data_IF_066609280298
#
_entry.id   IF_066609280298
#
_cell.length_a   1.000
_cell.length_b   1.000
_cell.length_c   1.000
_cell.angle_alpha   90.00
_cell.angle_beta   90.00
_cell.angle_gamma   90.00
#
_symmetry.space_group_name_H-M   'P 1'
#
loop_
_entity.id
_entity.type
_entity.pdbx_description
1 polymer ?
#
# COMPACT_ATOMS: atom_id res chain seq x y z
N UNK A 1 5.28 -21.11 -26.92
CA UNK A 1 4.98 -19.86 -27.51
C UNK A 1 5.67 -18.64 -26.76
N UNK A 2 7.03 -17.92 -27.11
CA UNK A 2 7.30 -16.68 -26.78
C UNK A 2 6.39 -15.63 -26.30
N UNK A 3 5.81 -15.89 -25.11
CA UNK A 3 4.73 -14.18 -24.37
C UNK A 3 5.14 -13.04 -24.61
N UNK A 4 4.69 -12.43 -26.18
CA UNK A 4 4.86 -10.96 -25.96
C UNK A 4 3.96 -9.90 -25.05
N UNK A 5 4.09 -9.99 -24.11
CA UNK A 5 3.35 -8.95 -23.23
C UNK A 5 3.43 -7.50 -23.76
N UNK A 6 2.24 -7.52 -24.19
CA UNK A 6 1.86 -6.04 -25.15
C UNK A 6 1.81 -5.07 -23.86
N UNK A 7 2.70 -4.35 -23.70
CA UNK A 7 2.58 -2.89 -22.95
C UNK A 7 3.09 -1.71 -24.20
N UNK A 8 1.92 -0.87 -24.69
CA UNK A 8 2.40 0.31 -25.62
C UNK A 8 2.34 1.44 -24.75
N UNK A 9 3.00 2.67 -25.56
CA UNK A 9 3.28 3.47 -24.69
C UNK A 9 3.05 4.44 -25.28
N UNK A 10 1.49 5.40 -25.08
CA UNK A 10 1.33 6.72 -25.73
C UNK A 10 1.77 8.08 -25.35
N UNK A 11 3.43 8.16 -26.27
CA UNK A 11 4.11 9.06 -25.28
C UNK A 11 3.67 10.37 -25.20
N UNK A 12 3.84 11.34 -25.00
CA UNK A 12 3.15 12.81 -25.01
C UNK A 12 1.99 13.60 -24.93
N UNK A 13 0.88 12.25 -24.57
CA UNK A 13 -0.59 12.50 -24.67
C UNK A 13 -0.82 14.20 -23.75
N UNK A 14 -1.30 15.02 -25.34
CA UNK A 14 -1.72 16.86 -24.61
C UNK A 14 -2.75 16.59 -23.91
N UNK A 15 -3.03 16.92 -22.31
CA UNK A 15 -4.11 17.77 -22.17
C UNK A 15 -4.48 18.93 -22.05
N UNK A 16 -5.50 19.44 -22.69
CA UNK A 16 -5.95 21.16 -22.60
C UNK A 16 -6.08 21.26 -21.57
N UNK A 17 -6.98 20.44 -20.70
CA UNK A 17 -7.84 20.85 -19.45
C UNK A 17 -6.27 21.19 -18.42
N UNK A 18 -5.22 20.33 -18.75
CA UNK A 18 -3.91 19.94 -17.73
C UNK A 18 -2.93 21.19 -17.97
N UNK A 19 -2.77 21.90 -19.20
CA UNK A 19 -1.93 22.39 -19.84
C UNK A 19 -0.50 21.56 -19.67
N UNK A 20 -0.30 20.24 -19.85
CA UNK A 20 0.60 19.41 -19.71
C UNK A 20 0.39 18.55 -21.15
N UNK A 21 1.54 17.65 -20.70
CA UNK A 21 2.00 16.41 -21.95
C UNK A 21 2.47 15.23 -20.54
N UNK A 22 1.61 13.75 -20.61
CA UNK A 22 2.64 13.08 -19.80
C UNK A 22 2.34 11.45 -20.80
N UNK A 23 3.13 10.53 -20.45
CA UNK A 23 2.89 9.54 -21.10
C UNK A 23 2.08 8.64 -20.48
N UNK A 24 0.49 7.49 -21.77
CA UNK A 24 -0.32 6.84 -21.22
C UNK A 24 0.16 5.58 -21.52
N UNK A 25 0.08 4.50 -20.66
CA UNK A 25 0.88 3.35 -20.63
C UNK A 25 -0.04 2.19 -20.79
N UNK A 26 -0.14 1.44 -21.66
CA UNK A 26 -1.75 0.64 -21.77
C UNK A 26 -1.23 -0.95 -21.47
N UNK A 27 -1.42 -1.58 -20.93
CA UNK A 27 -1.33 -3.34 -21.06
C UNK A 27 -2.79 -3.86 -21.89
N UNK A 28 -2.41 -4.77 -22.85
CA UNK A 28 -3.28 -5.57 -23.82
C UNK A 28 -3.29 -6.82 -23.23
N UNK A 29 -4.42 -7.17 -23.02
CA UNK A 29 -4.91 -9.18 -22.64
C UNK A 29 -4.53 -9.86 -23.64
N UNK A 30 -4.05 -11.04 -23.00
CA UNK A 30 -3.20 -11.83 -24.05
C UNK A 30 -3.99 -12.46 -25.53
N UNK A 31 -5.67 -12.52 -25.40
CA UNK A 31 -6.46 -12.65 -26.69
C UNK A 31 -6.75 -11.18 -27.11
N UNK A 32 -6.62 -10.07 -26.94
CA UNK A 32 -6.51 -8.97 -27.52
C UNK A 32 -6.56 -8.38 -28.77
N UNK A 33 -4.88 -9.35 -29.64
CA UNK A 33 -5.05 -9.31 -30.94
C UNK A 33 -5.30 -10.25 -31.64
N UNK A 34 -6.03 -11.24 -31.56
CA UNK A 34 -7.07 -12.68 -31.92
C UNK A 34 -8.61 -12.29 -31.79
N UNK A 35 -9.07 -11.67 -30.63
CA UNK A 35 -10.52 -11.35 -30.75
C UNK A 35 -10.65 -10.23 -31.05
N UNK A 36 -11.08 -9.69 -32.40
CA UNK A 36 -11.16 -8.55 -32.78
C UNK A 36 -12.42 -7.98 -32.28
N UNK A 37 -13.66 -8.84 -32.13
CA UNK A 37 -14.76 -8.57 -31.63
C UNK A 37 -15.18 -8.77 -29.85
N UNK A 38 -13.90 -9.02 -28.82
CA UNK A 38 -14.20 -9.01 -27.84
C UNK A 38 -13.62 -7.62 -26.81
N UNK A 39 -14.60 -7.10 -25.94
CA UNK A 39 -14.24 -5.77 -25.10
C UNK A 39 -14.17 -6.42 -23.94
N UNK A 40 -13.21 -5.27 -23.29
CA UNK A 40 -13.02 -6.12 -21.94
C UNK A 40 -12.86 -5.05 -21.50
N UNK A 41 -13.20 -5.25 -19.27
CA UNK A 41 -13.20 -4.28 -18.88
C UNK A 41 -11.84 -3.42 -18.63
N UNK A 42 -11.75 -2.12 -17.82
CA UNK A 42 -10.49 -1.18 -17.69
C UNK A 42 -10.72 -0.82 -16.52
N UNK A 43 -9.14 -1.10 -16.03
CA UNK A 43 -8.29 -0.45 -14.98
C UNK A 43 -7.66 0.51 -15.16
N UNK A 44 -8.23 1.64 -14.86
CA UNK A 44 -7.12 2.69 -14.89
C UNK A 44 -6.23 3.05 -13.42
N UNK A 45 -4.88 3.38 -13.54
CA UNK A 45 -4.36 2.77 -12.68
C UNK A 45 -3.18 4.92 -12.60
N UNK A 46 -3.21 5.04 -11.49
CA UNK A 46 -2.97 6.32 -11.28
C UNK A 46 -1.15 6.00 -10.89
N UNK A 47 -0.21 6.86 -11.38
CA UNK A 47 1.32 6.89 -11.14
C UNK A 47 1.77 5.80 -12.04
N UNK A 48 1.43 6.05 -13.44
CA UNK A 48 1.66 4.89 -14.65
C UNK A 48 3.43 4.56 -14.94
N UNK A 49 4.21 5.46 -14.19
CA UNK A 49 5.87 5.32 -14.49
C UNK A 49 6.28 4.27 -13.56
N UNK A 50 5.40 4.17 -12.14
CA UNK A 50 5.23 2.81 -11.40
C UNK A 50 4.62 1.44 -11.62
N UNK A 51 3.92 1.22 -12.48
CA UNK A 51 2.85 0.24 -12.34
C UNK A 51 3.93 -0.93 -13.12
N UNK A 52 4.33 -0.74 -13.81
CA UNK A 52 4.86 -1.84 -15.02
C UNK A 52 6.18 -2.38 -14.76
N UNK A 53 7.27 -1.81 -15.18
CA UNK A 53 8.42 -1.84 -14.76
C UNK A 53 9.32 -0.80 -13.77
N UNK A 54 10.31 -1.23 -12.91
CA UNK A 54 10.91 -0.37 -11.53
C UNK A 54 12.30 0.45 -12.50
N UNK A 55 12.45 0.18 -14.02
CA UNK A 55 13.32 0.94 -14.24
C UNK A 55 13.06 2.53 -14.78
N UNK A 56 11.77 2.36 -14.58
CA UNK A 56 10.80 3.98 -15.55
C UNK A 56 10.19 4.51 -13.68
N UNK A 57 10.62 3.99 -13.30
CA UNK A 57 10.04 4.34 -11.69
C UNK A 57 10.40 5.63 -11.00
N UNK A 58 9.91 6.56 -10.28
CA UNK A 58 10.64 7.53 -9.51
C UNK A 58 11.27 6.70 -8.14
N UNK A 59 11.02 5.59 -7.63
CA UNK A 59 11.32 4.83 -6.70
C UNK A 59 12.63 3.83 -6.79
N UNK A 60 12.60 3.64 -7.66
CA UNK A 60 13.24 2.14 -8.44
C UNK A 60 12.77 0.42 -8.42
N UNK A 61 11.60 0.99 -8.02
CA UNK A 61 10.55 -0.24 -7.35
C UNK A 61 9.20 -0.15 -8.57
N UNK A 62 8.63 -1.66 -8.49
CA UNK A 62 7.50 -1.61 -9.20
C UNK A 62 6.24 -2.19 -9.05
N UNK A 63 5.17 -2.03 -8.93
CA UNK A 63 4.27 -2.92 -9.00
C UNK A 63 4.18 -4.18 -9.96
N UNK A 64 5.00 -4.13 -10.88
CA UNK A 64 4.84 -5.53 -11.53
C UNK A 64 3.15 -6.19 -11.63
N UNK A 65 2.38 -4.71 -11.97
CA UNK A 65 0.94 -5.06 -11.70
C UNK A 65 0.16 -6.27 -13.27
N UNK A 66 0.96 -5.85 -14.71
CA UNK A 66 0.75 -6.53 -15.47
C UNK A 66 1.11 -7.91 -15.59
N UNK A 67 2.36 -8.34 -14.74
CA UNK A 67 2.75 -9.87 -14.56
C UNK A 67 1.42 -10.49 -13.52
N UNK A 68 1.42 -9.73 -12.31
CA UNK A 68 0.14 -10.90 -11.49
C UNK A 68 -1.05 -10.27 -12.30
N UNK A 69 -1.39 -9.87 -13.10
CA UNK A 69 -2.98 -9.77 -14.31
C UNK A 69 -2.68 -11.21 -14.80
N UNK A 70 -1.24 -10.57 -15.65
CA UNK A 70 -0.79 -11.68 -16.83
C UNK A 70 -1.44 -13.38 -15.72
N UNK A 71 -0.59 -13.43 -14.40
CA UNK A 71 -0.79 -14.62 -13.76
C UNK A 71 -1.86 -15.28 -13.79
N UNK A 72 -2.37 -14.19 -13.08
CA UNK A 72 -4.66 -14.04 -12.67
C UNK A 72 -5.48 -14.52 -13.96
N UNK A 73 -4.89 -14.27 -15.02
CA UNK A 73 -5.87 -13.83 -16.47
C UNK A 73 -5.21 -15.85 -16.87
N UNK A 74 -4.11 -15.98 -16.65
CA UNK A 74 -4.01 -17.61 -17.34
C UNK A 74 -4.53 -18.98 -15.94
N UNK A 75 -4.45 -18.06 -15.00
CA UNK A 75 -5.03 -19.43 -14.36
C UNK A 75 -6.26 -19.12 -13.95
N UNK A 76 -7.08 -18.42 -15.11
CA UNK A 76 -8.64 -17.95 -14.70
C UNK A 76 -9.18 -17.65 -13.75
N UNK A 77 -8.53 -17.07 -12.97
CA UNK A 77 -8.88 -16.12 -11.93
C UNK A 77 -9.58 -15.15 -11.57
N UNK A 78 -9.43 -14.17 -12.75
CA UNK A 78 -9.94 -13.01 -13.06
C UNK A 78 -10.05 -13.18 -15.00
N UNK A 79 -11.16 -12.27 -15.18
CA UNK A 79 -11.44 -11.79 -16.64
C UNK A 79 -10.19 -11.46 -17.32
N UNK A 80 -10.06 -11.29 -18.31
CA UNK A 80 -8.71 -10.49 -19.35
C UNK A 80 -9.71 -8.95 -18.71
N UNK A 81 -8.39 -8.31 -18.71
CA UNK A 81 -8.95 -6.74 -18.72
C UNK A 81 -7.50 -5.68 -19.44
N UNK A 82 -7.75 -4.31 -19.87
CA UNK A 82 -6.88 -3.87 -20.09
C UNK A 82 -6.50 -2.86 -19.07
N UNK A 83 -5.13 -2.54 -18.60
CA UNK A 83 -4.67 -1.58 -18.09
C UNK A 83 -4.47 -0.37 -18.19
N UNK A 84 -4.50 1.02 -18.05
CA UNK A 84 -4.15 2.21 -18.47
C UNK A 84 -3.47 2.97 -17.18
N UNK A 85 -2.68 2.96 -17.54
CA UNK A 85 -1.66 3.61 -16.12
C UNK A 85 -1.09 5.14 -17.09
N UNK A 86 -1.78 5.90 -16.09
CA UNK A 86 -1.02 7.22 -16.48
C UNK A 86 0.04 7.91 -15.83
N UNK A 87 1.24 8.26 -16.17
CA UNK A 87 2.15 8.90 -15.49
C UNK A 87 1.56 9.97 -15.05
N UNK A 88 2.67 10.24 -13.65
CA UNK A 88 2.22 11.96 -12.70
C UNK A 88 3.07 12.66 -13.77
N UNK A 89 3.36 14.14 -13.24
CA UNK A 89 4.05 15.17 -13.52
C UNK A 89 5.01 15.64 -12.93
N UNK A 90 5.42 14.75 -11.70
CA UNK A 90 6.75 15.23 -10.71
C UNK A 90 5.94 16.01 -9.95
N UNK A 91 6.55 17.16 -9.63
CA UNK A 91 6.21 18.57 -8.80
C UNK A 91 4.25 18.79 -8.88
N UNK A 92 4.08 18.54 -10.23
CA UNK A 92 2.51 18.85 -10.35
C UNK A 92 1.75 17.79 -9.79
N UNK A 93 2.64 16.86 -9.03
CA UNK A 93 1.68 15.40 -8.55
C UNK A 93 0.81 15.82 -7.37
N UNK A 94 0.90 16.33 -6.55
CA UNK A 94 0.65 17.13 -5.53
C UNK A 94 -0.79 17.62 -5.62
N UNK A 95 -0.83 18.27 -6.80
CA UNK A 95 -1.53 19.27 -6.60
C UNK A 95 -2.47 18.75 -7.51
N UNK A 96 -2.16 18.00 -8.91
CA UNK A 96 -3.15 17.43 -9.55
C UNK A 96 -3.76 16.35 -9.07
N UNK A 97 -3.92 15.31 -7.64
CA UNK A 97 -4.17 14.43 -7.22
C UNK A 97 -4.89 15.10 -5.86
N UNK A 98 -4.68 16.28 -5.03
CA UNK A 98 -5.63 17.02 -3.86
C UNK A 98 -6.56 17.35 -4.86
N UNK A 99 -8.09 17.16 -4.24
CA UNK A 99 -9.25 17.84 -4.38
C UNK A 99 -9.17 18.94 -3.05
N UNK A 100 -8.08 19.21 -2.60
CA UNK A 100 -8.49 20.87 -1.85
C UNK A 100 -6.91 20.77 -0.99
N UNK A 101 -6.72 22.10 -1.08
CA UNK A 101 -5.48 22.75 -0.92
C UNK A 101 -5.02 21.96 0.66
N UNK A 102 -3.56 21.57 0.45
CA UNK A 102 -2.84 21.20 1.62
C UNK A 102 -1.26 21.65 2.02
N UNK A 103 -0.81 21.35 2.51
CA UNK A 103 0.89 21.43 2.96
C UNK A 103 1.07 20.39 2.77
N UNK A 104 3.01 20.34 2.35
CA UNK A 104 3.67 19.71 1.92
C UNK A 104 4.98 19.74 2.58
N UNK A 105 5.62 19.01 3.43
CA UNK A 105 7.19 19.58 3.33
C UNK A 105 7.19 21.19 3.57
N UNK A 106 6.07 21.82 4.93
CA UNK A 106 5.77 23.21 4.97
C UNK A 106 5.34 24.31 3.82
N UNK A 107 5.40 23.51 2.53
CA UNK A 107 4.96 24.33 1.21
C UNK A 107 3.24 24.05 0.91
N UNK A 108 2.85 25.23 0.59
CA UNK A 108 1.10 24.93 0.50
C UNK A 108 1.26 24.78 -1.17
N UNK A 109 0.22 23.68 -0.95
CA UNK A 109 -0.20 23.05 -2.10
C UNK A 109 -1.46 23.13 -3.23
N UNK A 110 -1.54 24.28 -3.85
CA UNK A 110 -2.98 24.77 -4.27
C UNK A 110 -3.36 22.79 -5.03
N UNK A 111 -4.90 22.64 -4.44
CA UNK A 111 -5.29 21.33 -5.60
C UNK A 111 -6.04 21.91 -6.47
N UNK A 112 -5.75 21.06 -7.52
CA UNK A 112 -6.30 21.05 -9.25
C UNK A 112 -6.96 19.60 -9.43
N UNK A 113 -7.29 18.77 -8.04
CA UNK A 113 -7.88 17.50 -8.30
C UNK A 113 -8.84 17.13 -9.30
N UNK A 114 -9.87 18.41 -9.40
CA UNK A 114 -11.09 18.71 -9.89
C UNK A 114 -10.80 18.88 -11.32
N UNK A 115 -9.52 19.13 -12.10
CA UNK A 115 -8.86 19.31 -13.35
C UNK A 115 -8.54 18.37 -13.32
N UNK A 116 -7.73 17.50 -12.72
CA UNK A 116 -7.21 15.98 -13.20
C UNK A 116 -8.42 15.25 -13.94
N UNK A 117 -9.28 15.18 -12.50
CA UNK A 117 -10.63 14.52 -13.16
C UNK A 117 -11.32 14.83 -14.05
N UNK A 118 -10.91 16.34 -14.58
CA UNK A 118 -12.02 16.54 -16.11
C UNK A 118 -11.15 16.25 -17.17
N UNK A 119 -9.80 16.02 -17.15
CA UNK A 119 -9.02 15.94 -18.29
C UNK A 119 -9.59 14.19 -18.31
N UNK A 120 -9.42 13.35 -16.90
CA UNK A 120 -9.70 11.93 -16.98
C UNK A 120 -10.87 11.70 -17.64
N UNK A 121 -12.03 12.57 -17.44
CA UNK A 121 -13.30 12.50 -17.91
C UNK A 121 -13.74 12.71 -19.35
N UNK A 122 -13.09 14.00 -19.60
CA UNK A 122 -13.42 14.58 -21.05
C UNK A 122 -12.17 14.43 -22.22
N UNK A 123 -10.87 14.27 -21.83
CA UNK A 123 -9.70 14.02 -22.94
C UNK A 123 -9.42 12.34 -22.95
N UNK A 124 -9.35 11.50 -21.63
CA UNK A 124 -8.37 10.92 -21.74
C UNK A 124 -9.43 9.31 -21.46
N UNK A 125 -10.49 8.92 -21.19
CA UNK A 125 -11.19 8.02 -21.49
C UNK A 125 -12.19 7.99 -22.77
N UNK A 126 -12.24 9.48 -23.18
CA UNK A 126 -12.94 9.23 -24.64
C UNK A 126 -11.81 8.74 -25.48
N UNK A 127 -10.32 9.53 -25.33
CA UNK A 127 -9.63 8.21 -26.03
C UNK A 127 -9.13 6.81 -26.01
N UNK A 128 -9.05 6.89 -24.90
CA UNK A 128 -9.19 5.09 -24.53
C UNK A 128 -10.09 4.14 -25.35
N UNK A 129 -11.58 4.99 -25.07
CA UNK A 129 -12.63 4.12 -25.65
C UNK A 129 -12.78 4.33 -27.23
N UNK A 130 -11.88 5.21 -27.71
CA UNK A 130 -12.25 5.12 -29.43
C UNK A 130 -10.72 4.45 -30.10
N UNK A 131 -9.61 4.34 -28.79
CA UNK A 131 -8.22 3.75 -30.02
C UNK A 131 -8.46 1.98 -29.39
N UNK A 132 -8.86 1.86 -28.14
CA UNK A 132 -9.10 0.23 -27.80
C UNK A 132 -10.83 -0.09 -27.45
N UNK A 133 -10.90 -1.20 -27.16
CA UNK A 133 -11.82 -2.23 -27.20
C UNK A 133 -12.33 -2.32 -25.78
N UNK A 134 -12.42 -1.10 -24.94
CA UNK A 134 -12.92 -1.26 -23.64
C UNK A 134 -14.31 -1.20 -23.80
N UNK A 135 -14.73 -2.22 -22.63
CA UNK A 135 -15.95 -1.74 -22.00
C UNK A 135 -16.28 -0.74 -21.20
N UNK A 136 -17.83 0.02 -21.49
CA UNK A 136 -17.84 1.30 -20.51
C UNK A 136 -19.21 1.02 -19.57
N UNK A 137 -19.06 2.27 -18.91
CA UNK A 137 -20.08 1.72 -17.35
C UNK A 137 -19.31 1.13 -16.10
N UNK A 138 -19.87 2.12 -14.95
CA UNK A 138 -19.11 1.69 -13.49
C UNK A 138 -18.90 0.02 -13.45
N UNK A 139 -19.96 -0.54 -13.55
CA UNK A 139 -19.75 -2.09 -13.53
C UNK A 139 -18.12 -2.59 -14.16
N UNK A 140 -17.74 -1.75 -15.54
CA UNK A 140 -16.54 -2.51 -16.14
C UNK A 140 -15.28 -1.62 -16.14
N UNK A 141 -15.86 -0.79 -15.45
CA UNK A 141 -14.71 0.81 -15.24
C UNK A 141 -14.20 0.74 -13.19
N UNK A 142 -12.48 0.40 -13.52
CA UNK A 142 -12.26 0.31 -12.06
C UNK A 142 -11.19 1.69 -12.08
N UNK A 143 -10.98 2.25 -10.95
CA UNK A 143 -10.00 3.49 -10.51
C UNK A 143 -8.76 2.63 -9.60
N UNK A 144 -7.47 2.92 -9.60
CA UNK A 144 -6.48 2.28 -8.82
C UNK A 144 -5.11 2.95 -8.14
N UNK A 145 -5.09 3.28 -7.37
CA UNK A 145 -3.74 4.10 -7.10
C UNK A 145 -3.17 3.92 -5.49
N UNK A 146 -1.94 4.21 -5.26
CA UNK A 146 -1.27 4.27 -3.77
C UNK A 146 -1.15 5.97 -3.53
N UNK A 147 -1.06 6.10 -2.37
CA UNK A 147 -0.62 6.93 -1.48
C UNK A 147 -1.58 8.12 -2.11
N UNK A 148 -0.63 8.93 -2.33
CA UNK A 148 -1.61 10.39 -3.21
C UNK A 148 -2.50 9.57 -4.39
N UNK A 149 -2.22 8.58 -5.12
CA UNK A 149 -2.87 8.13 -6.38
C UNK A 149 -3.66 7.19 -5.50
N UNK A 150 -4.12 6.53 -4.14
CA UNK A 150 -4.86 6.19 -3.82
C UNK A 150 -6.15 7.25 -3.01
N UNK A 151 -5.41 8.15 -2.68
CA UNK A 151 -6.50 9.64 -2.24
C UNK A 151 -7.32 10.19 -3.66
N UNK A 152 -6.55 10.14 -4.61
CA UNK A 152 -7.25 11.06 -5.87
C UNK A 152 -8.36 9.65 -6.18
N UNK A 153 -7.63 8.45 -6.57
CA UNK A 153 -9.06 7.42 -6.66
C UNK A 153 -10.37 7.38 -5.51
N UNK A 154 -10.00 7.60 -4.58
CA UNK A 154 -11.00 8.19 -3.35
C UNK A 154 -11.82 9.00 -4.12
N UNK A 155 -11.53 10.30 -3.69
CA UNK A 155 -12.31 11.18 -4.35
C UNK A 155 -12.80 11.36 -5.86
N UNK A 156 -12.44 10.95 -6.72
CA UNK A 156 -12.97 10.86 -7.77
C UNK A 156 -13.83 9.64 -7.78
N UNK A 157 -13.94 8.89 -7.58
CA UNK A 157 -14.37 7.53 -7.19
C UNK A 157 -15.83 8.07 -7.01
N UNK A 158 -15.55 8.63 -5.63
CA UNK A 158 -17.12 8.86 -4.70
C UNK A 158 -17.97 10.11 -5.20
N UNK A 159 -17.01 10.76 -5.79
CA UNK A 159 -17.88 11.72 -6.29
C UNK A 159 -18.39 11.32 -8.01
N UNK A 160 -17.82 10.75 -8.69
CA UNK A 160 -18.47 10.05 -9.73
C UNK A 160 -19.24 8.54 -9.98
N UNK A 161 -19.61 7.94 -9.25
CA UNK A 161 -19.92 6.74 -9.03
C UNK A 161 -20.87 6.41 -10.33
N UNK A 162 -21.24 7.04 -11.29
CA UNK A 162 -21.87 6.82 -12.70
C UNK A 162 -20.66 6.40 -13.48
N UNK A 163 -19.17 6.71 -13.18
CA UNK A 163 -18.32 6.20 -14.18
C UNK A 163 -17.48 5.22 -13.80
N UNK A 164 -17.01 5.10 -11.96
CA UNK A 164 -16.02 4.22 -11.71
C UNK A 164 -17.31 3.48 -10.48
N UNK A 165 -17.45 2.37 -10.90
CA UNK A 165 -17.47 0.78 -9.88
C UNK A 165 -16.57 0.40 -9.28
N UNK A 166 -15.36 0.28 -8.92
CA UNK A 166 -14.65 -0.06 -8.73
C UNK A 166 -13.49 0.62 -8.16
N UNK A 167 -13.15 0.66 -6.81
CA UNK A 167 -12.18 1.42 -6.20
C UNK A 167 -11.02 0.93 -5.68
N UNK A 168 -9.92 0.68 -6.29
CA UNK A 168 -8.51 0.13 -5.60
C UNK A 168 -8.01 0.65 -4.84
N UNK A 169 -8.07 1.39 -3.38
CA UNK A 169 -7.33 2.24 -2.51
C UNK A 169 -6.33 2.32 -1.20
N UNK A 170 -5.62 2.15 -2.23
CA UNK A 170 -3.96 1.02 -1.57
C UNK A 170 -3.34 2.50 -0.84
N UNK A 171 -3.45 2.14 0.25
CA UNK A 171 -2.30 3.00 1.21
C UNK A 171 -2.54 4.67 1.11
N UNK A 172 -4.05 5.08 1.49
CA UNK A 172 -4.37 6.17 0.86
C UNK A 172 -3.96 7.53 1.76
N UNK A 173 -3.26 8.78 1.34
CA UNK A 173 -3.15 10.02 1.78
C UNK A 173 -3.87 10.36 2.53
N UNK A 174 -5.27 9.94 3.35
CA UNK A 174 -6.13 10.77 3.75
C UNK A 174 -6.15 11.72 4.76
N UNK A 175 -4.66 11.61 5.36
CA UNK A 175 -4.27 13.01 6.20
C UNK A 175 -3.96 14.07 5.47
N UNK A 176 -4.47 14.29 3.86
CA UNK A 176 -4.09 15.63 3.12
C UNK A 176 -5.05 16.83 2.99
N UNK A 177 -4.61 17.85 3.21
CA UNK A 177 -5.35 18.83 3.54
C UNK A 177 -6.24 19.53 4.91
N UNK A 178 -7.06 20.30 5.05
CA UNK A 178 -6.98 20.67 6.82
C UNK A 178 -8.70 19.95 6.81
N UNK A 179 -9.43 19.27 6.09
CA UNK A 179 -10.89 18.19 6.63
C UNK A 179 -9.87 17.27 6.46
N UNK A 180 -10.71 16.33 7.40
CA UNK A 180 -10.21 14.66 8.10
C UNK A 180 -10.91 14.56 7.04
N UNK A 181 -10.38 13.53 5.71
CA UNK A 181 -10.91 12.21 4.94
C UNK A 181 -12.70 11.64 5.33
N UNK A 182 -12.23 11.56 6.57
CA UNK A 182 -13.86 10.72 7.26
C UNK A 182 -14.86 12.08 7.70
N UNK A 183 -14.45 13.29 8.15
CA UNK A 183 -15.40 14.35 7.93
C UNK A 183 -15.81 14.63 6.19
N UNK A 184 -14.90 14.76 5.19
CA UNK A 184 -15.05 14.80 3.81
C UNK A 184 -16.63 13.92 3.08
N UNK A 185 -16.12 12.69 3.60
CA UNK A 185 -17.07 11.38 3.40
C UNK A 185 -18.61 12.07 3.69
N UNK A 186 -18.80 12.65 4.97
CA UNK A 186 -20.38 13.58 5.54
C UNK A 186 -20.73 14.51 4.12
N UNK A 187 -19.87 14.78 3.42
CA UNK A 187 -20.14 15.91 2.28
C UNK A 187 -20.80 15.34 0.88
N UNK A 188 -20.38 14.37 0.65
CA UNK A 188 -20.42 13.65 -0.94
C UNK A 188 -22.57 12.91 -0.36
N UNK A 189 -22.98 12.84 -1.42
CA UNK A 189 -24.44 12.14 -1.72
C UNK A 189 -24.15 10.75 -2.41
N UNK A 190 -24.53 9.42 -1.68
CA UNK A 190 -24.23 8.24 -1.83
C UNK A 190 -25.88 7.53 -2.23
N UNK A 191 -27.05 8.43 -2.50
CA UNK A 191 -27.63 7.94 -3.05
C UNK A 191 -27.34 6.93 -3.71
N UNK A 192 -27.70 5.61 -3.96
CA UNK A 192 -27.76 4.07 -4.73
C UNK A 192 -26.43 4.11 -5.36
N UNK A 193 -25.66 4.40 -4.26
CA UNK A 193 -24.02 3.81 -4.28
C UNK A 193 -23.45 2.26 -4.34
N UNK A 194 -23.47 1.79 -5.68
CA UNK A 194 -23.34 0.46 -5.92
C UNK A 194 -21.91 -0.20 -5.98
N UNK A 195 -20.81 0.60 -5.54
CA UNK A 195 -19.42 0.76 -5.87
C UNK A 195 -19.05 -0.13 -4.88
N UNK A 196 -17.80 -1.02 -5.57
CA UNK A 196 -16.83 -1.84 -5.11
C UNK A 196 -15.66 -1.18 -4.50
N UNK A 197 -15.47 -0.71 -3.47
CA UNK A 197 -14.33 -0.27 -2.79
C UNK A 197 -13.30 -1.32 -1.96
N UNK A 198 -11.78 -1.76 -2.59
CA UNK A 198 -10.95 -1.81 -1.52
C UNK A 198 -9.98 -1.02 -0.83
N UNK A 199 -10.44 -1.07 0.11
CA UNK A 199 -9.05 0.18 1.18
C UNK A 199 -8.14 -1.10 1.84
N UNK A 200 -7.10 -0.62 1.04
CA UNK A 200 -5.74 -1.10 2.10
C UNK A 200 -4.50 -0.25 2.95
N UNK A 201 -4.01 -0.49 4.10
CA UNK A 201 -3.32 -0.18 4.59
C UNK A 201 -2.00 -0.70 5.30
N UNK A 202 -0.55 -0.63 5.04
CA UNK A 202 0.41 -1.78 5.83
C UNK A 202 0.35 -1.02 7.00
N UNK A 203 0.73 -2.05 7.82
CA UNK A 203 0.44 -2.07 9.69
C UNK A 203 1.98 -1.15 9.75
N UNK A 204 2.69 -1.11 9.06
CA UNK A 204 4.47 -0.35 9.49
C UNK A 204 4.07 1.09 8.97
N UNK A 205 2.87 1.64 8.42
CA UNK A 205 3.32 3.24 7.99
C UNK A 205 2.50 3.54 9.15
N UNK A 206 2.28 3.57 10.35
CA UNK A 206 2.32 4.33 11.47
C UNK A 206 0.73 5.16 11.65
N UNK A 207 1.45 6.35 11.50
CA UNK A 207 -0.13 7.65 11.13
C UNK A 207 -0.86 6.66 10.03
N UNK A 208 -0.96 6.39 9.12
CA UNK A 208 -2.04 6.27 8.11
C UNK A 208 -2.91 4.80 8.67
N UNK A 209 -2.38 4.06 9.33
CA UNK A 209 -3.29 3.50 9.92
C UNK A 209 -4.34 4.33 10.77
N UNK A 210 -4.41 5.07 11.26
CA UNK A 210 -5.39 6.03 12.02
C UNK A 210 -6.62 6.84 11.32
N UNK A 211 -5.78 7.31 9.98
CA UNK A 211 -6.68 7.91 9.39
C UNK A 211 -7.35 6.93 8.81
N UNK A 212 -6.66 5.49 8.31
CA UNK A 212 -7.50 4.88 7.20
C UNK A 212 -8.40 4.25 8.36
N UNK A 213 -8.44 3.93 9.52
CA UNK A 213 -9.58 3.61 10.55
C UNK A 213 -10.58 4.20 10.51
N UNK A 214 -10.36 5.93 10.48
CA UNK A 214 -11.31 6.38 10.87
C UNK A 214 -12.46 6.86 9.21
N UNK A 215 -11.64 6.65 8.57
CA UNK A 215 -12.59 6.64 6.82
C UNK A 215 -13.24 5.24 6.83
N UNK A 216 -12.94 4.01 7.34
CA UNK A 216 -13.69 2.59 7.45
C UNK A 216 -14.57 2.92 8.51
N UNK A 217 -14.37 3.13 9.20
CA UNK A 217 -15.64 3.50 10.30
C UNK A 217 -17.06 4.17 9.70
N UNK A 218 -16.18 5.31 8.86
CA UNK A 218 -17.57 5.65 7.76
C UNK A 218 -18.27 5.43 6.84
N UNK A 219 -17.19 5.01 6.24
CA UNK A 219 -17.51 3.91 4.82
C UNK A 219 -18.59 2.59 5.40
N UNK A 220 -18.50 2.34 6.45
CA UNK A 220 -19.49 1.18 6.93
C UNK A 220 -20.43 1.25 7.44
N UNK A 221 -20.40 2.90 7.78
CA UNK A 221 -21.72 3.75 8.23
C UNK A 221 -22.98 3.75 6.73
N UNK A 222 -21.99 4.16 5.64
CA UNK A 222 -22.38 4.56 4.61
C UNK A 222 -22.98 2.96 3.98
N UNK A 223 -22.15 1.93 4.12
CA UNK A 223 -22.56 0.96 3.58
C UNK A 223 -23.87 0.15 4.52
N UNK A 224 -24.18 0.43 5.70
CA UNK A 224 -25.48 0.38 6.16
C UNK A 224 -26.56 0.57 5.38
N UNK A 225 -26.60 1.83 4.52
CA UNK A 225 -27.77 2.36 4.16
C UNK A 225 -28.04 2.19 2.56
N UNK A 226 -26.42 1.91 1.96
CA UNK A 226 -26.57 1.97 0.37
C UNK A 226 -25.34 0.69 -0.04
N UNK A 227 -25.90 0.25 -1.26
CA UNK A 227 -25.77 -1.00 -1.76
C UNK A 227 -24.40 -1.23 -2.24
N UNK A 228 -23.29 -0.11 -1.83
CA UNK A 228 -21.78 -0.33 -1.62
C UNK A 228 -21.13 -1.90 -1.01
N UNK A 229 -20.51 -2.26 -1.86
CA UNK A 229 -19.42 -3.30 -0.83
C UNK A 229 -18.15 -2.47 -0.85
N UNK A 230 -17.71 -3.09 0.48
CA UNK A 230 -16.52 -2.10 1.30
C UNK A 230 -15.53 -3.67 1.61
N UNK A 231 -14.49 -3.77 0.89
CA UNK A 231 -13.24 -4.87 1.51
C UNK A 231 -12.27 -3.61 2.54
N UNK A 232 -11.96 -4.12 3.49
CA UNK A 232 -10.40 -3.71 4.07
C UNK A 232 -9.24 -4.55 4.34
N UNK A 233 -8.25 -4.46 3.73
CA UNK A 233 -7.38 -5.22 4.33
C UNK A 233 -6.03 -4.79 4.99
N UNK A 234 -5.95 -4.90 5.94
CA UNK A 234 -4.52 -4.31 7.07
C UNK A 234 -3.42 -5.09 6.93
N UNK A 235 -2.64 -4.84 5.76
CA UNK A 235 -1.34 -5.64 5.79
C UNK A 235 -0.26 -5.72 6.74
N UNK A 236 -0.37 -7.28 7.14
CA UNK A 236 0.78 -7.18 7.95
C UNK A 236 2.27 -6.95 7.88
N UNK A 237 2.86 -6.23 8.13
CA UNK A 237 4.70 -5.84 8.06
C UNK A 237 4.33 -4.82 6.94
N UNK A 238 4.10 -4.52 6.06
CA UNK A 238 3.72 -3.92 4.93
C UNK A 238 4.09 -2.68 4.78
N UNK A 239 5.04 -2.28 3.89
CA UNK A 239 5.18 -0.35 3.74
C UNK A 239 4.65 0.46 3.14
N UNK A 240 5.00 1.80 3.22
CA UNK A 240 4.65 2.50 2.07
C UNK A 240 5.55 2.40 1.10
N UNK A 241 5.42 1.41 0.16
CA UNK A 241 6.27 1.48 -1.20
C UNK A 241 5.58 0.61 -2.47
N UNK A 242 6.59 0.74 -3.57
CA UNK A 242 5.96 0.29 -4.19
C UNK A 242 6.02 -1.24 -4.55
N UNK A 243 7.05 -1.71 -4.24
CA UNK A 243 6.66 -3.38 -3.59
C UNK A 243 5.81 -3.94 -2.53
N UNK A 244 5.79 -3.13 -1.73
CA UNK A 244 4.64 -3.63 -0.83
C UNK A 244 3.39 -3.53 -1.19
N UNK A 245 3.03 -2.91 -2.46
CA UNK A 245 1.63 -2.61 -2.94
C UNK A 245 1.71 -3.86 -4.21
N UNK A 246 2.95 -4.34 -4.71
CA UNK A 246 3.23 -5.43 -5.85
C UNK A 246 2.65 -6.32 -5.10
N UNK A 247 3.02 -6.66 -3.89
CA UNK A 247 2.66 -8.05 -3.06
C UNK A 247 1.25 -8.39 -2.82
N UNK A 248 0.41 -7.41 -2.93
CA UNK A 248 -0.93 -7.53 -2.35
C UNK A 248 -1.68 -7.07 -3.77
N UNK A 249 -1.33 -6.87 -4.90
CA UNK A 249 -2.42 -6.21 -5.67
C UNK A 249 -3.31 -7.20 -6.31
N UNK A 250 -3.01 -8.72 -5.92
CA UNK A 250 -3.47 -9.25 -6.82
C UNK A 250 -5.04 -9.64 -6.00
N UNK A 251 -5.06 -9.40 -4.64
CA UNK A 251 -6.27 -9.25 -4.08
C UNK A 251 -7.59 -8.15 -4.40
N UNK A 252 -6.86 -6.90 -4.51
CA UNK A 252 -8.16 -6.04 -5.39
C UNK A 252 -8.30 -6.69 -6.91
N UNK A 253 -7.61 -7.04 -7.53
CA UNK A 253 -7.87 -7.74 -8.81
C UNK A 253 -9.01 -9.28 -8.65
N UNK A 254 -8.45 -9.93 -7.96
CA UNK A 254 -9.59 -10.82 -7.32
C UNK A 254 -10.60 -10.21 -7.38
N UNK A 255 -11.02 -9.04 -6.63
CA UNK A 255 -12.28 -8.64 -5.95
C UNK A 255 -13.23 -7.72 -6.84
N UNK A 256 -12.26 -7.73 -8.09
CA UNK A 256 -12.92 -6.55 -8.81
C UNK A 256 -13.03 -7.25 -10.18
N UNK A 257 -12.44 -8.16 -10.33
CA UNK A 257 -12.54 -8.99 -11.68
C UNK A 257 -12.82 -10.34 -11.70
N UNK A 258 -12.24 -11.33 -10.46
CA UNK A 258 -12.74 -12.38 -10.95
C UNK A 258 -13.41 -13.01 -9.48
N UNK A 259 -13.18 -14.44 -9.46
CA UNK A 259 -13.61 -15.02 -7.95
C UNK A 259 -12.94 -15.34 -6.54
N UNK A 260 -13.38 -14.54 -5.70
CA UNK A 260 -12.61 -14.69 -4.35
C UNK A 260 -12.42 -16.15 -3.68
N UNK A 261 -13.63 -17.41 -4.07
CA UNK A 261 -13.88 -18.55 -3.75
C UNK A 261 -14.01 -18.38 -1.86
N UNK A 262 -14.30 -19.29 -1.31
CA UNK A 262 -14.32 -20.01 0.32
C UNK A 262 -13.46 -19.33 1.12
N UNK A 263 -13.54 -19.22 2.90
CA UNK A 263 -12.53 -19.07 3.15
C UNK A 263 -11.85 -20.37 3.56
N UNK A 264 -10.59 -20.25 3.35
CA UNK A 264 -9.26 -20.89 3.57
C UNK A 264 -9.36 -21.01 4.94
N UNK A 265 -8.72 -20.18 5.59
CA UNK A 265 -7.82 -19.73 6.83
C UNK A 265 -8.13 -18.38 7.40
N UNK A 266 -7.96 -18.33 8.59
CA UNK A 266 -8.14 -17.15 9.80
C UNK A 266 -6.67 -17.38 10.55
N UNK A 267 -6.33 -15.77 10.73
CA UNK A 267 -5.01 -15.57 11.55
C UNK A 267 -5.42 -14.77 11.77
N UNK A 268 -4.62 -14.92 13.22
CA UNK A 268 -5.12 -13.43 14.07
C UNK A 268 -3.37 -12.98 14.08
N UNK A 269 -3.37 -11.22 13.59
CA UNK A 269 -2.31 -10.78 13.29
C UNK A 269 -2.25 -9.83 14.74
N UNK A 270 -1.03 -9.98 14.61
CA UNK A 270 -0.21 -9.28 16.10
C UNK A 270 0.32 -9.41 16.83
N UNK A 271 1.06 -8.89 18.12
CA UNK A 271 2.12 -9.74 18.99
C UNK A 271 1.43 -10.69 19.53
N UNK A 272 2.32 -11.63 20.00
CA UNK A 272 1.91 -12.82 20.88
C UNK A 272 1.76 -12.47 22.40
N UNK A 273 2.41 -11.02 22.91
CA UNK A 273 2.63 -10.35 23.96
C UNK A 273 2.15 -8.92 24.08
N UNK A 274 1.62 -8.72 25.51
CA UNK A 274 0.99 -7.53 25.87
C UNK A 274 1.32 -7.79 27.11
N UNK A 275 1.10 -6.12 28.15
CA UNK A 275 1.38 -6.06 29.27
C UNK A 275 0.62 -5.19 30.02
N UNK A 276 0.92 -5.11 31.59
CA UNK A 276 -0.18 -4.46 33.00
C UNK A 276 0.17 -2.86 32.42
N UNK A 277 1.39 -2.79 32.33
CA UNK A 277 2.08 -1.36 31.78
C UNK A 277 2.72 -1.15 30.42
N UNK A 278 2.23 -0.40 29.67
CA UNK A 278 2.81 -0.54 28.37
C UNK A 278 2.10 0.34 27.28
N UNK A 279 2.51 -0.58 25.98
CA UNK A 279 1.31 0.29 24.93
C UNK A 279 0.75 -0.99 24.47
N UNK A 280 -1.13 -0.46 24.09
CA UNK A 280 -2.03 -0.99 23.50
C UNK A 280 -1.66 -2.13 22.97
N UNK A 281 -2.21 -2.89 22.72
CA UNK A 281 -2.26 -4.39 21.28
C UNK A 281 -3.49 -4.13 21.31
N UNK A 282 -3.18 -4.23 19.87
CA UNK A 282 -4.84 -4.44 18.70
C UNK A 282 -4.02 -6.65 17.90
N UNK A 283 -4.99 -6.70 18.29
CA UNK A 283 -4.92 -8.07 17.04
C UNK A 283 -6.28 -7.94 15.61
N UNK A 284 -5.48 -7.90 15.07
CA UNK A 284 -6.55 -7.96 13.52
C UNK A 284 -6.68 -9.44 12.79
N UNK A 285 -7.93 -9.79 12.79
CA UNK A 285 -8.06 -11.22 11.85
C UNK A 285 -8.21 -10.62 10.48
N UNK A 286 -7.43 -11.59 10.13
CA UNK A 286 -7.47 -11.72 8.50
C UNK A 286 -7.12 -13.16 7.97
N UNK A 287 -8.59 -13.03 6.76
CA UNK A 287 -9.27 -14.06 6.49
C UNK A 287 -8.49 -14.46 5.05
N UNK A 288 -7.87 -15.58 4.84
CA UNK A 288 -7.41 -15.95 3.65
C UNK A 288 -8.24 -17.00 3.12
N UNK A 289 -8.62 -16.51 1.36
CA UNK A 289 -9.25 -17.17 0.70
C UNK A 289 -8.67 -18.80 -0.17
N UNK A 290 -9.40 -19.21 -0.85
CA UNK A 290 -8.89 -19.95 -1.91
C UNK A 290 -8.10 -20.00 -2.87
N UNK A 291 -8.58 -18.44 -3.28
CA UNK A 291 -8.27 -17.72 -4.36
C UNK A 291 -6.33 -16.94 -3.71
N UNK A 292 -6.16 -16.98 -2.51
CA UNK A 292 -5.33 -16.14 -2.14
C UNK A 292 -5.26 -14.81 -1.66
N UNK A 293 -6.90 -14.42 -1.73
CA UNK A 293 -7.61 -13.08 -1.64
C UNK A 293 -7.06 -12.94 -0.25
N UNK A 294 -7.07 -11.96 0.15
CA UNK A 294 -6.84 -11.44 2.07
C UNK A 294 -7.48 -10.26 2.42
N UNK A 295 -8.15 -10.45 3.27
CA UNK A 295 -8.90 -8.84 3.59
C UNK A 295 -8.59 -9.01 5.59
N UNK A 296 -9.03 -7.95 6.21
CA UNK A 296 -9.42 -7.81 7.40
C UNK A 296 -10.56 -8.16 7.38
N UNK A 297 -11.16 -8.61 8.28
CA UNK A 297 -12.12 -8.86 8.99
C UNK A 297 -12.74 -7.92 9.75
N UNK A 298 -13.72 -6.83 9.01
CA UNK A 298 -14.52 -6.00 9.94
C UNK A 298 -15.80 -6.42 10.79
N UNK A 299 -16.28 -7.71 10.49
CA UNK A 299 -17.26 -8.39 11.36
C UNK A 299 -16.97 -9.60 12.27
N UNK A 300 -17.21 -10.35 13.01
CA UNK A 300 -16.75 -11.08 13.96
C UNK A 300 -16.38 -10.65 15.35
N UNK A 301 -16.59 -11.79 16.21
CA UNK A 301 -16.64 -11.98 17.37
C UNK A 301 -15.39 -12.54 18.50
N UNK A 302 -14.48 -11.81 18.56
CA UNK A 302 -14.14 -11.98 20.04
C UNK A 302 -13.92 -12.21 21.21
N UNK A 303 -13.46 -13.21 21.62
CA UNK A 303 -13.50 -14.02 22.85
C UNK A 303 -12.35 -14.25 23.47
N UNK A 304 -12.20 -13.83 25.11
CA UNK A 304 -11.26 -14.67 25.88
C UNK A 304 -11.46 -16.03 26.41
N UNK A 305 -10.87 -17.11 26.11
CA UNK A 305 -11.09 -18.23 27.31
C UNK A 305 -10.64 -17.76 28.63
N UNK A 306 -10.08 -16.95 29.16
CA UNK A 306 -9.50 -16.60 30.35
C UNK A 306 -9.92 -15.23 30.85
N UNK A 307 -10.64 -14.26 30.56
CA UNK A 307 -11.29 -13.26 30.71
C UNK A 307 -11.31 -12.35 32.30
N UNK A 308 -10.56 -13.33 33.10
CA UNK A 308 -9.80 -13.07 34.51
C UNK A 308 -8.25 -12.18 34.22
N UNK A 309 -8.16 -13.10 33.78
CA UNK A 309 -6.68 -12.64 33.33
C UNK A 309 -6.53 -11.80 32.00
N UNK A 310 -7.19 -11.72 30.72
CA UNK A 310 -7.22 -10.72 29.88
C UNK A 310 -8.53 -10.60 29.24
N UNK A 311 -9.07 -9.53 29.07
CA UNK A 311 -10.14 -8.80 28.26
C UNK A 311 -9.13 -8.70 26.94
N UNK A 312 -10.67 -8.82 25.50
CA UNK A 312 -10.18 -8.58 24.33
C UNK A 312 -11.72 -7.76 24.38
N UNK A 313 -11.68 -6.74 23.33
CA UNK A 313 -12.87 -5.75 22.97
C UNK A 313 -13.46 -6.02 21.33
N UNK A 314 -14.64 -5.72 20.70
CA UNK A 314 -14.85 -6.04 19.25
C UNK A 314 -14.17 -5.81 18.89
N UNK A 315 -12.92 -4.64 18.58
CA UNK A 315 -12.17 -3.81 17.72
C UNK A 315 -10.64 -4.87 17.86
N UNK A 316 -10.38 -5.86 19.11
CA UNK A 316 -9.65 -6.61 18.65
C UNK A 316 -8.69 -6.14 20.05
N UNK A 317 -8.84 -4.99 20.28
CA UNK A 317 -8.00 -4.32 21.62
C UNK A 317 -7.58 -5.21 22.65
N UNK A 318 -6.75 -5.71 23.21
CA UNK A 318 -6.27 -6.47 24.75
C UNK A 318 -6.30 -5.69 25.43
N UNK A 319 -6.99 -5.80 26.46
CA UNK A 319 -7.10 -5.24 28.01
C UNK A 319 -6.83 -6.48 29.33
N UNK A 320 -5.37 -6.55 29.04
CA UNK A 320 -4.96 -7.50 30.43
C UNK A 320 -5.42 -6.80 31.68
N UNK A 321 -5.58 -8.05 32.57
CA UNK A 321 -5.52 -7.48 33.95
C UNK A 321 -4.30 -8.05 35.08
N UNK A 322 -4.28 -9.46 34.54
CA UNK A 322 -3.15 -9.97 35.52
C UNK A 322 -1.96 -10.93 34.57
N UNK A 323 -0.85 -11.03 35.30
CA UNK A 323 0.32 -11.69 34.47
C UNK A 323 0.11 -13.14 34.37
N UNK A 324 0.02 -13.68 33.25
CA UNK A 324 0.06 -15.19 32.99
C UNK A 324 -0.01 -15.08 31.30
N UNK A 325 -0.82 -16.30 31.23
CA UNK A 325 -1.14 -16.38 29.57
C UNK A 325 -2.69 -16.75 29.31
N UNK A 326 -3.38 -16.38 28.18
CA UNK A 326 -4.52 -16.15 27.98
C UNK A 326 -4.67 -16.68 26.32
N UNK A 327 -5.76 -17.36 25.78
CA UNK A 327 -6.56 -17.84 24.46
C UNK A 327 -7.43 -17.03 24.30
N UNK A 328 -6.97 -16.13 23.09
CA UNK A 328 -8.24 -15.32 22.22
C UNK A 328 -7.97 -15.84 20.81
N UNK A 329 -9.69 -16.32 21.28
CA UNK A 329 -10.69 -16.86 20.42
C UNK A 329 -11.44 -15.39 19.45
N UNK A 330 -11.33 -16.03 17.84
CA UNK A 330 -12.09 -15.10 17.10
C UNK A 330 -12.83 -15.91 16.06
N UNK A 331 -14.70 -15.84 15.96
CA UNK A 331 -15.15 -16.42 15.30
C UNK A 331 -16.10 -15.42 14.23
N UNK A 332 -16.14 -16.38 13.03
CA UNK A 332 -16.88 -14.93 11.90
C UNK A 332 -17.15 -16.34 10.97
N UNK A 333 -18.46 -16.02 10.86
CA UNK A 333 -18.94 -16.63 9.81
C UNK A 333 -18.80 -18.03 9.89
N UNK A 334 -18.92 -18.68 11.09
CA UNK A 334 -19.19 -19.95 11.35
C UNK A 334 -17.64 -20.79 11.27
N UNK A 335 -16.38 -20.12 11.56
CA UNK A 335 -15.34 -20.53 11.44
C UNK A 335 -14.36 -20.11 12.82
N UNK A 336 -13.13 -20.24 13.14
CA UNK A 336 -12.84 -19.97 14.45
C UNK A 336 -11.11 -19.68 14.16
N UNK A 337 -10.68 -18.71 14.85
CA UNK A 337 -9.42 -18.96 15.13
C UNK A 337 -9.04 -18.95 16.61
N UNK A 338 -7.78 -18.95 17.13
CA UNK A 338 -7.33 -18.63 18.21
C UNK A 338 -5.97 -17.96 18.26
N UNK A 339 -5.70 -17.43 19.18
CA UNK A 339 -4.11 -16.93 19.62
C UNK A 339 -3.81 -17.02 20.96
N UNK A 340 -2.76 -17.36 21.28
CA UNK A 340 -2.24 -17.58 22.75
C UNK A 340 -1.67 -15.84 23.08
N UNK A 341 -1.84 -15.21 24.11
CA UNK A 341 -1.21 -14.07 24.33
C UNK A 341 -0.72 -14.32 25.77
N UNK A 342 0.93 -13.82 25.47
CA UNK A 342 1.86 -13.83 26.94
C UNK A 342 0.95 -12.35 27.35
N UNK A 343 0.89 -12.54 28.92
CA UNK A 343 0.59 -11.43 29.78
C UNK A 343 1.90 -11.03 30.66
N UNK A 344 2.54 -9.95 30.59
CA UNK A 344 4.09 -9.30 31.57
C UNK A 344 3.16 -8.24 32.04
N UNK A 345 4.41 -7.68 33.33
CA UNK A 345 3.90 -7.10 34.18
C UNK A 345 4.42 -5.43 33.28
N UNK A 346 5.11 -5.80 32.55
CA UNK A 346 5.68 -4.05 31.95
C UNK A 346 6.33 -4.37 30.57
N UNK A 347 5.97 -3.46 29.57
CA UNK A 347 6.62 -3.88 28.04
C UNK A 347 7.37 -2.40 27.66
N UNK A 348 8.11 -1.87 27.49
CA UNK A 348 8.66 -0.69 27.36
C UNK A 348 8.08 -0.21 25.96
N UNK A 349 7.90 1.15 25.95
CA UNK A 349 6.75 1.81 24.99
C UNK A 349 8.40 2.34 23.52
N UNK A 350 9.70 1.47 23.99
CA UNK A 350 10.69 2.20 22.94
C UNK A 350 11.58 1.00 22.97
N UNK A 351 12.29 0.71 21.96
CA UNK A 351 13.38 -0.32 21.48
C UNK A 351 14.77 0.01 21.28
N UNK A 352 15.85 -0.62 21.55
CA UNK A 352 16.60 -0.01 21.37
C UNK A 352 17.73 -1.20 20.02
N UNK A 353 17.39 -0.67 19.10
CA UNK A 353 18.27 -1.55 17.58
C UNK A 353 19.67 -0.95 17.53
N UNK A 354 20.76 -2.06 17.38
CA UNK A 354 22.31 -1.96 17.42
C UNK A 354 21.97 -2.29 15.73
N UNK A 355 22.56 -1.52 14.76
CA UNK A 355 22.99 -1.56 13.33
C UNK A 355 24.11 -1.35 13.30
N UNK A 356 25.07 -2.96 12.72
CA UNK A 356 26.47 -3.36 12.48
C UNK A 356 26.58 -3.33 10.67
N UNK A 357 27.65 -2.72 10.50
CA UNK A 357 27.41 -2.89 8.89
C UNK A 357 29.23 -2.77 8.60
N UNK A 358 29.32 -4.16 7.73
CA UNK A 358 30.85 -4.38 7.35
C UNK A 358 30.93 -3.94 5.97
N UNK A 359 32.07 -3.48 5.83
CA UNK A 359 32.07 -2.77 3.96
C UNK A 359 33.09 -3.58 3.47
N UNK A 360 32.58 -4.45 2.60
CA UNK A 360 33.77 -5.45 1.98
C UNK A 360 35.28 -4.59 0.62
N UNK A 361 35.66 -5.24 0.33
CA UNK A 361 37.22 -5.14 -0.03
C UNK A 361 36.82 -3.55 -1.45
N UNK A 362 35.61 -3.97 -1.89
CA UNK A 362 35.50 -2.91 -3.04
C UNK A 362 34.84 -1.68 -2.22
N UNK A 363 33.61 -1.52 -1.78
CA UNK A 363 33.29 -0.47 -1.24
C UNK A 363 34.60 0.37 0.23
N UNK A 364 35.20 -0.34 0.32
CA UNK A 364 36.71 0.03 1.17
C UNK A 364 37.65 0.65 0.23
N UNK A 365 37.46 1.12 -0.91
CA UNK A 365 38.20 2.31 -1.05
C UNK A 365 38.08 3.42 -1.49
N UNK A 366 36.60 3.46 -1.26
CA UNK A 366 35.55 4.72 -1.27
C UNK A 366 35.23 5.06 0.16
N UNK A 367 35.44 4.61 1.45
CA UNK A 367 34.99 4.91 2.38
C UNK A 367 35.81 6.11 3.11
N UNK A 368 34.72 7.34 2.97
CA UNK A 368 34.97 7.81 4.29
C UNK A 368 33.45 8.12 5.69
N UNK A 369 33.13 8.69 5.48
CA UNK A 369 32.33 8.69 6.76
C UNK A 369 30.92 7.83 6.20
N UNK A 370 30.19 6.90 6.34
CA UNK A 370 29.29 6.11 6.10
C UNK A 370 27.82 6.86 7.26
N UNK A 371 26.97 6.77 6.44
CA UNK A 371 25.56 7.19 7.05
C UNK A 371 24.39 6.06 7.05
N UNK A 372 23.78 5.99 7.81
CA UNK A 372 22.03 5.07 7.79
C UNK A 372 21.41 6.78 7.58
N UNK A 373 20.96 6.46 6.11
CA UNK A 373 19.83 7.34 5.38
C UNK A 373 18.74 5.94 5.75
N UNK A 374 17.73 7.19 6.59
CA UNK A 374 16.25 6.70 7.40
C UNK A 374 15.32 6.98 6.67
N UNK A 375 14.37 6.75 6.56
CA UNK A 375 13.03 7.66 5.65
C UNK A 375 13.12 8.01 4.69
N UNK A 376 13.84 8.19 4.03
CA UNK A 376 14.47 9.23 2.62
C UNK A 376 14.77 10.64 3.01
N UNK A 377 14.80 10.69 4.33
CA UNK A 377 14.69 11.98 4.80
C UNK A 377 16.08 12.78 6.02
N UNK A 378 16.50 11.17 6.69
CA UNK A 378 17.37 11.38 7.47
C UNK A 378 18.33 10.48 7.69
N UNK A 379 19.61 11.72 7.79
CA UNK A 379 21.05 10.47 7.57
C UNK A 379 21.46 10.75 9.11
N UNK A 380 21.93 9.77 9.35
CA UNK A 380 22.57 9.61 11.11
C UNK A 380 23.69 8.91 10.77
N UNK A 381 25.07 9.50 11.22
CA UNK A 381 26.22 9.06 11.02
C UNK A 381 26.85 8.18 12.04
N UNK A 382 27.24 7.03 10.72
CA UNK A 382 27.36 5.66 11.50
C UNK A 382 29.10 5.97 12.62
N UNK A 383 28.86 4.99 13.68
CA UNK A 383 30.07 5.04 14.37
C UNK A 383 31.47 4.24 13.68
N UNK A 384 32.51 4.85 13.23
CA UNK A 384 33.66 3.87 13.14
C UNK A 384 34.12 3.09 14.25
N UNK A 385 34.02 1.74 14.15
CA UNK A 385 34.55 0.83 15.36
C UNK A 385 35.77 0.28 15.05
N UNK A 386 36.31 -0.38 13.85
CA UNK A 386 37.59 -0.94 13.35
C UNK A 386 37.84 -0.94 11.69
N UNK A 387 38.71 -0.54 11.06
CA UNK A 387 38.90 -0.88 9.80
C UNK A 387 37.61 -1.03 8.57
N UNK A 388 36.77 -1.69 8.64
CA UNK A 388 35.50 -2.04 7.82
C UNK A 388 34.06 -1.99 8.60
N UNK A 389 34.42 -1.95 9.67
CA UNK A 389 32.98 -1.87 10.86
C UNK A 389 32.73 -0.22 11.49
N UNK A 390 30.91 -0.18 10.99
CA UNK A 390 30.42 1.00 11.51
C UNK A 390 29.31 0.48 12.30
N UNK A 391 29.26 1.24 13.47
CA UNK A 391 27.88 0.96 13.93
C UNK A 391 26.67 2.02 14.08
N UNK A 392 25.44 1.97 14.04
CA UNK A 392 24.05 3.21 14.58
C UNK A 392 23.76 1.83 15.70
N UNK A 393 23.54 3.10 16.47
CA UNK A 393 22.74 3.03 17.75
C UNK A 393 21.18 3.60 17.97
N UNK A 394 19.95 2.90 17.50
CA UNK A 394 18.63 3.82 17.51
C UNK A 394 17.99 3.32 19.04
N UNK A 395 17.27 4.31 19.07
CA UNK A 395 16.39 3.75 20.52
C UNK A 395 14.80 4.53 19.48
N UNK A 396 14.02 3.40 19.21
CA UNK A 396 13.07 3.67 18.52
C UNK A 396 12.04 3.47 18.99
N UNK A 397 10.41 3.65 18.62
CA UNK A 397 9.41 3.11 19.19
C UNK A 397 8.78 2.23 19.37
N UNK A 398 8.33 1.65 20.00
CA UNK A 398 7.92 -0.08 19.84
C UNK A 398 7.06 -0.41 18.38
N UNK A 399 7.18 -1.19 17.76
CA UNK A 399 6.61 -1.65 16.66
C UNK A 399 6.69 -0.34 15.47
N UNK A 400 7.67 0.73 15.87
CA UNK A 400 7.96 1.44 14.62
C UNK A 400 9.18 0.52 13.03
N UNK A 401 8.56 0.93 12.49
CA UNK A 401 9.53 0.16 11.05
C UNK A 401 10.25 1.60 10.24
N UNK A 402 11.45 0.92 10.57
CA UNK A 402 12.49 1.86 10.44
C UNK A 402 12.85 1.06 8.57
N UNK A 403 13.08 2.38 7.46
CA UNK A 403 13.14 1.84 6.33
C UNK A 403 14.72 2.50 6.20
N UNK A 404 15.60 1.79 5.92
CA UNK A 404 16.81 2.60 5.42
C UNK A 404 17.64 2.02 4.42
N UNK A 405 18.51 3.24 3.85
CA UNK A 405 19.67 2.50 3.32
C UNK A 405 21.34 3.12 3.93
N UNK A 406 22.33 2.36 3.48
CA UNK A 406 23.55 3.35 3.57
C UNK A 406 24.12 3.74 2.62
N UNK A 407 24.58 4.64 2.77
CA UNK A 407 25.02 6.08 1.72
C UNK A 407 26.63 6.41 2.43
N UNK A 408 27.51 7.25 1.67
CA UNK A 408 28.33 8.21 2.08
C UNK A 408 28.64 9.92 2.14
N UNK A 409 26.79 10.03 2.34
CA UNK A 409 26.10 11.37 2.65
C UNK A 409 25.58 11.74 1.30
N UNK A 410 25.35 11.05 0.46
CA UNK A 410 24.54 10.81 -0.70
C UNK A 410 23.57 9.96 -0.84
N UNK A 411 22.14 10.52 -1.47
CA UNK A 411 21.61 9.51 -2.20
C UNK A 411 22.63 8.70 -3.23
N UNK A 412 22.95 9.62 -4.00
CA UNK A 412 24.08 9.93 -5.05
C UNK A 412 24.91 8.58 -5.32
N UNK A 413 25.35 8.33 -3.76
CA UNK A 413 26.58 7.71 -3.47
C UNK A 413 25.86 6.68 -2.24
N UNK A 414 24.43 5.57 -2.66
CA UNK A 414 23.84 4.70 -1.97
C UNK A 414 24.51 3.62 -1.96
N UNK A 415 24.03 2.54 -1.15
CA UNK A 415 24.71 1.04 -1.42
C UNK A 415 24.21 0.78 -3.03
N UNK A 416 24.88 -0.69 -3.44
CA UNK A 416 24.47 -1.55 -4.89
C UNK A 416 24.49 -2.67 -3.95
N UNK A 417 24.45 -3.45 -4.93
CA UNK A 417 24.78 -5.13 -4.91
C UNK A 417 26.03 -5.28 -5.68
N UNK A 418 26.51 -6.06 -5.92
CA UNK A 418 28.05 -6.92 -6.48
C UNK A 418 28.42 -6.24 -7.55
N UNK A 419 27.10 -6.20 -8.85
CA UNK A 419 27.10 -6.02 -10.05
C UNK A 419 26.47 -4.31 -9.52
N UNK A 420 26.63 -3.36 -9.21
CA UNK A 420 26.61 -2.41 -9.12
C UNK A 420 25.11 -1.41 -9.44
N UNK A 421 23.91 -2.77 -9.31
CA UNK A 421 22.52 -2.57 -9.32
C UNK A 421 21.86 -2.26 -8.18
N UNK A 422 20.72 -1.18 -7.79
CA UNK A 422 19.98 -1.03 -7.21
C UNK A 422 19.40 -2.45 -6.30
N UNK A 423 19.68 -1.94 -5.01
CA UNK A 423 19.20 -3.15 -4.02
C UNK A 423 17.54 -2.42 -2.90
N UNK A 424 16.62 -3.58 -3.26
CA UNK A 424 15.66 -2.58 -2.44
C UNK A 424 16.32 -2.14 -0.70
N UNK A 425 15.35 -1.56 -0.43
CA UNK A 425 16.02 -0.65 0.90
C UNK A 425 15.92 -1.99 2.11
N UNK A 426 16.48 -1.73 3.11
CA UNK A 426 16.68 -2.77 4.48
C UNK A 426 15.11 -2.45 5.00
N UNK A 427 14.83 -2.95 5.82
CA UNK A 427 13.59 -2.50 6.69
C UNK A 427 13.59 -3.40 7.99
N UNK A 428 13.22 -2.81 9.06
CA UNK A 428 13.54 -3.60 10.30
C UNK A 428 12.13 -3.04 10.92
N UNK A 429 11.27 -4.02 12.04
CA UNK A 429 10.83 -4.09 13.12
C UNK A 429 11.57 -3.74 14.13
N UNK A 430 10.90 -2.49 14.82
CA UNK A 430 11.65 -2.71 16.30
C UNK A 430 10.18 -3.31 17.28
N UNK A 431 10.59 -4.46 16.91
CA UNK A 431 9.46 -4.93 17.94
C UNK A 431 9.65 -6.01 19.24
N UNK A 432 11.38 -5.72 19.39
CA UNK A 432 12.49 -6.21 20.47
C UNK A 432 13.77 -5.68 20.34
N UNK A 433 14.88 -5.57 21.22
CA UNK A 433 15.89 -5.01 21.50
C UNK A 433 16.56 -5.90 20.73
N UNK A 434 17.14 -5.56 19.67
CA UNK A 434 18.05 -6.52 18.69
C UNK A 434 19.57 -5.67 17.75
N UNK A 435 20.30 -6.39 17.73
CA UNK A 435 21.60 -6.54 16.62
C UNK A 435 21.37 -6.57 15.81
N UNK A 436 21.94 -6.33 14.86
CA UNK A 436 21.45 -6.80 13.11
C UNK A 436 22.75 -6.62 12.66
N UNK A 437 23.15 -7.24 11.47
CA UNK A 437 24.68 -6.96 10.93
C UNK A 437 24.64 -7.11 9.69
N UNK A 438 24.94 -6.18 8.60
CA UNK A 438 24.67 -6.01 7.05
C UNK A 438 26.38 -5.42 6.60
N UNK A 439 26.35 -6.37 5.31
CA UNK A 439 27.12 -6.12 4.38
C UNK A 439 26.89 -5.28 2.95
N UNK A 440 28.51 -4.25 3.06
CA UNK A 440 28.09 -3.20 1.87
C UNK A 440 29.17 -3.91 0.60
N UNK A 441 28.65 -3.83 -0.68
CA UNK A 441 29.42 -4.76 -1.20
C UNK A 441 30.08 -3.28 -2.08
N UNK A 442 29.50 -2.64 -2.59
CA UNK A 442 29.63 -0.83 -3.06
C UNK A 442 28.50 -0.06 -3.02
N UNK A 443 29.52 0.82 -3.10
CA UNK A 443 28.54 2.81 -3.70
C UNK A 443 28.44 2.67 -4.46
N UNK A 444 26.94 3.62 -4.79
CA UNK A 444 27.19 4.23 -6.09
C UNK A 444 28.68 5.18 -6.34
N UNK A 445 28.78 4.86 -7.46
CA UNK A 445 30.03 6.26 -8.49
C UNK A 445 29.46 7.71 -8.80
#
# INVERSE_FOLDING_TARGET
MKNNIEIEIIKNFKSKILHNKRNIRVYLPPSYSAQNNKFYPVLYVHDGQNIFTAEESYSGESWQLHQTAEYLIREEMIEEIIIVAVDNMGSERLSEYAHQDGVFQGEKIKARGLEYENFFIKELMPFIEKKYRVKKGPADTALMGSSMGGLVTFNMGLRRPDLFGKLGVMSPSLWWGKSDAAEKLRSYNYDGLESQIWLDTGDAEGKFMSFSESVIAELKKIQSCEPMDLVYYQAADAHHSESAWAVRVHSPLLYFFGEVGEIEKIELIGRDLTSLKGPKIRINPVLTFASSFKMTALEGEFRSLRPKLLKVNENGVLKPKKIGSAVIEFNVFGQQAQKKIKIVKELSSKVNIDIYLQLKKTAKKEAGTVYLAVNDAQEFEMEHLDKSYYKAALTLKRDEILNFKFTLGSWETVEKNSWGQDIDSHFIKADEDKSLYFEVERFSE
#
